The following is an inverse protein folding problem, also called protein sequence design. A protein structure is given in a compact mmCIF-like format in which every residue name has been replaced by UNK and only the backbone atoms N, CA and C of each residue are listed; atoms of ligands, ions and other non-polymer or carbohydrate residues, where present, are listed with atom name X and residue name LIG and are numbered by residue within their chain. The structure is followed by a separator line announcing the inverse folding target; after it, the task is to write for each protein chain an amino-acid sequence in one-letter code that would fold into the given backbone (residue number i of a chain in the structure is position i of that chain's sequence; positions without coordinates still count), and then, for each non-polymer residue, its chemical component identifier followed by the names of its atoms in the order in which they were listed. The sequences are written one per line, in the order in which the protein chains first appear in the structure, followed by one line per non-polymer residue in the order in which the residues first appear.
data_IF_338474592351
#
_entry.id   IF_338474592351
#
_cell.length_a   1.000
_cell.length_b   1.000
_cell.length_c   1.000
_cell.angle_alpha   90.00
_cell.angle_beta   90.00
_cell.angle_gamma   90.00
#
_symmetry.space_group_name_H-M   'P 1'
#
loop_
_entity.id
_entity.type
_entity.pdbx_description
1 polymer ?
#
# COMPACT_ATOMS: atom_id res chain seq x y z
N UNK A 1 -17.21 43.47 32.55
CA UNK A 1 -16.64 43.10 33.78
C UNK A 1 -16.09 41.42 32.88
N UNK A 2 -15.01 41.80 32.12
CA UNK A 2 -13.88 40.88 31.59
C UNK A 2 -15.15 38.93 30.96
N UNK A 3 -14.80 39.36 29.54
CA UNK A 3 -14.85 38.85 28.87
C UNK A 3 -13.28 37.48 28.59
N UNK A 4 -13.55 35.85 29.60
CA UNK A 4 -12.36 35.26 28.45
C UNK A 4 -12.78 34.30 27.49
N UNK A 5 -12.73 34.14 26.22
CA UNK A 5 -11.96 33.46 25.54
C UNK A 5 -12.55 31.88 25.37
N UNK A 6 -12.82 31.98 23.74
CA UNK A 6 -13.19 30.26 23.33
C UNK A 6 -11.89 29.63 23.57
N UNK A 7 -12.10 28.21 23.64
CA UNK A 7 -10.93 27.55 23.65
C UNK A 7 -11.37 26.70 22.47
N UNK A 8 -10.63 27.26 20.79
CA UNK A 8 -10.10 26.33 19.82
C UNK A 8 -9.31 25.28 20.55
N UNK A 9 -10.32 24.44 21.21
CA UNK A 9 -9.23 23.17 21.47
C UNK A 9 -8.74 22.39 19.89
N UNK A 10 -7.88 22.84 20.04
CA UNK A 10 -6.86 22.53 18.56
C UNK A 10 -7.12 21.33 18.25
N UNK A 11 -7.28 20.91 16.81
CA UNK A 11 -7.29 20.04 16.00
C UNK A 11 -6.07 19.78 15.74
N UNK A 12 -4.96 19.21 16.99
CA UNK A 12 -3.42 19.25 16.67
C UNK A 12 -3.71 18.07 15.50
N UNK A 13 -2.83 18.55 14.35
CA UNK A 13 -2.43 18.12 13.01
C UNK A 13 -2.40 16.68 13.38
N UNK A 14 -3.13 15.90 12.96
CA UNK A 14 -3.14 14.26 12.82
C UNK A 14 -1.75 14.21 11.76
N UNK A 15 -1.20 13.64 12.75
CA UNK A 15 0.40 13.25 12.68
C UNK A 15 -0.02 12.26 11.05
N UNK A 16 0.58 12.29 10.30
CA UNK A 16 0.74 11.23 9.09
C UNK A 16 1.17 10.36 9.51
N UNK A 17 0.51 9.03 9.77
CA UNK A 17 1.12 7.56 9.64
C UNK A 17 2.24 7.10 8.86
N UNK A 18 3.44 7.91 8.61
CA UNK A 18 4.11 7.31 7.21
C UNK A 18 4.75 6.19 7.53
N UNK A 19 5.54 5.27 7.95
CA UNK A 19 6.37 4.96 8.18
C UNK A 19 7.52 3.96 7.15
N UNK A 20 8.64 4.24 7.08
CA UNK A 20 9.76 3.93 6.20
C UNK A 20 10.38 2.65 7.05
N UNK A 21 10.18 2.09 8.06
CA UNK A 21 10.67 1.69 8.03
C UNK A 21 9.49 0.35 8.82
N UNK A 22 9.50 -0.92 8.74
CA UNK A 22 8.47 -2.17 8.50
C UNK A 22 8.33 -2.72 9.69
N UNK A 23 9.09 -2.37 10.80
CA UNK A 23 9.65 -2.28 12.03
C UNK A 23 8.36 -1.56 13.39
N UNK A 24 8.38 -0.31 12.47
CA UNK A 24 7.01 0.71 13.17
C UNK A 24 5.67 0.82 12.45
N UNK A 25 5.77 0.28 11.20
CA UNK A 25 4.37 -0.12 10.88
C UNK A 25 4.19 -1.04 11.54
N UNK A 26 4.74 -2.32 12.20
CA UNK A 26 4.18 -3.53 12.45
C UNK A 26 3.78 -3.16 13.76
N UNK A 27 4.29 -1.88 14.56
CA UNK A 27 4.21 -1.97 16.34
C UNK A 27 2.82 -1.17 16.05
N UNK A 28 2.24 0.21 15.06
CA UNK A 28 1.38 0.66 14.79
C UNK A 28 -0.20 0.24 15.01
N UNK A 29 0.00 -1.69 14.26
CA UNK A 29 -1.23 -2.14 13.77
C UNK A 29 -1.85 -3.11 14.64
N UNK A 30 -2.91 -3.32 15.06
CA UNK A 30 -3.81 -3.80 15.67
C UNK A 30 -3.31 -5.22 15.16
N UNK A 31 -3.57 -6.04 16.36
CA UNK A 31 -3.99 -7.85 15.93
C UNK A 31 -4.89 -8.24 15.09
N UNK A 32 -4.54 -9.17 14.47
CA UNK A 32 -5.67 -10.37 13.47
C UNK A 32 -6.32 -8.90 12.75
N UNK A 33 -5.84 -7.77 12.12
CA UNK A 33 -5.96 -6.74 10.74
C UNK A 33 -5.54 -6.87 9.86
N UNK A 34 -6.75 -7.04 8.44
CA UNK A 34 -6.12 -6.94 7.56
C UNK A 34 -5.54 -6.17 7.03
N UNK A 35 -4.73 -6.09 6.07
CA UNK A 35 -3.52 -4.78 5.17
C UNK A 35 -3.98 -4.61 4.23
N UNK A 36 -4.37 -3.44 3.21
CA UNK A 36 -4.25 -3.65 1.98
C UNK A 36 -2.91 -2.99 1.02
N UNK A 37 -2.56 -3.72 -0.22
CA UNK A 37 -1.62 -3.47 -1.02
C UNK A 37 -1.87 -2.75 -2.01
N UNK A 38 -0.77 -1.46 -2.29
CA UNK A 38 -0.93 -0.79 -3.78
C UNK A 38 -0.28 -0.74 -4.55
N UNK A 39 -0.39 -1.09 -6.05
CA UNK A 39 0.29 -0.72 -7.02
C UNK A 39 0.19 0.20 -7.55
N UNK A 40 0.72 1.60 -7.85
CA UNK A 40 0.56 2.72 -8.31
C UNK A 40 1.12 2.85 -9.55
N UNK A 41 0.59 2.52 -11.09
CA UNK A 41 0.91 2.26 -11.94
C UNK A 41 0.20 4.04 -12.17
N UNK A 42 0.41 4.31 -13.87
CA UNK A 42 0.30 5.17 -14.08
C UNK A 42 -1.27 5.83 -14.44
N UNK A 43 -1.96 4.89 -15.01
CA UNK A 43 -3.07 4.31 -15.42
C UNK A 43 -4.21 3.90 -14.60
N UNK A 44 -3.75 2.80 -13.76
CA UNK A 44 -4.52 1.79 -13.05
C UNK A 44 -3.80 2.57 -11.64
N UNK A 45 -4.43 1.47 -10.33
CA UNK A 45 -4.07 1.14 -8.99
C UNK A 45 -4.30 -0.03 -8.69
N UNK A 46 -3.18 -1.59 -8.77
CA UNK A 46 -3.62 -2.38 -8.64
C UNK A 46 -3.96 -2.91 -6.78
N UNK A 47 -5.38 -3.08 -6.98
CA UNK A 47 -5.30 -3.21 -5.07
C UNK A 47 -5.26 -4.51 -4.57
N UNK A 48 -4.86 -5.08 -3.54
CA UNK A 48 -4.44 -6.56 -2.94
C UNK A 48 -5.17 -6.38 -1.51
N UNK A 49 -5.94 -7.09 -0.67
CA UNK A 49 -5.38 -7.10 0.53
C UNK A 49 -5.55 -8.34 1.22
N UNK A 50 -4.68 -8.32 2.30
CA UNK A 50 -4.38 -9.69 3.24
C UNK A 50 -6.00 -10.14 3.94
N UNK A 51 -5.93 -11.69 4.50
CA UNK A 51 -6.83 -11.82 5.60
C UNK A 51 -5.60 -11.64 6.79
N UNK A 52 -6.62 -11.73 7.86
CA UNK A 52 -7.02 -11.13 9.62
C UNK A 52 -5.30 -11.49 10.05
N UNK A 53 -4.78 -12.39 9.98
CA UNK A 53 -3.81 -13.40 10.11
C UNK A 53 -2.61 -12.65 9.77
N UNK A 54 -2.57 -11.96 8.93
CA UNK A 54 -1.47 -11.03 7.71
C UNK A 54 -0.62 -12.80 7.62
N UNK A 55 -1.72 -13.65 6.74
CA UNK A 55 -1.11 -14.68 6.03
C UNK A 55 -0.67 -14.84 4.78
N UNK A 56 -1.94 -14.40 3.79
CA UNK A 56 -2.02 -14.59 2.69
C UNK A 56 -2.25 -13.15 2.33
N UNK A 57 -2.07 -12.49 0.47
CA UNK A 57 -2.29 -11.73 0.32
C UNK A 57 -3.43 -12.02 -1.21
N UNK A 58 -4.28 -11.48 -1.53
CA UNK A 58 -5.33 -12.21 -2.56
C UNK A 58 -5.47 -10.65 -3.10
N UNK A 59 -5.53 -10.55 -4.64
CA UNK A 59 -6.08 -9.45 -5.78
C UNK A 59 -7.21 -9.19 -5.11
N UNK A 60 -8.03 -7.68 -5.22
CA UNK A 60 -9.16 -7.68 -4.96
C UNK A 60 -10.18 -6.91 -6.31
N UNK A 61 -9.13 -5.37 -6.67
CA UNK A 61 -10.04 -5.47 -7.80
C UNK A 61 -8.75 -4.05 -8.66
N UNK A 62 -8.83 -3.59 -9.60
CA UNK A 62 -7.93 -2.77 -10.47
C UNK A 62 -8.59 -1.44 -10.12
N UNK A 63 -8.74 -0.30 -9.55
CA UNK A 63 -9.20 0.87 -9.58
C UNK A 63 -8.25 1.95 -10.65
N UNK A 64 -9.24 2.21 -11.97
CA UNK A 64 -8.81 3.47 -13.25
C UNK A 64 -8.66 4.83 -12.26
N UNK A 65 -7.43 4.71 -12.62
CA UNK A 65 -6.96 6.42 -12.02
C UNK A 65 -7.54 7.31 -12.75
N UNK A 66 -8.01 8.46 -12.41
CA UNK A 66 -8.52 9.83 -12.90
C UNK A 66 -8.06 11.21 -12.06
N UNK A 67 -9.36 11.65 -11.17
CA UNK A 67 -8.56 12.49 -10.39
C UNK A 67 -7.92 11.96 -8.69
N UNK A 68 -7.02 12.43 -8.12
CA UNK A 68 -6.25 11.95 -6.91
C UNK A 68 -7.90 11.84 -5.75
N UNK A 69 -8.87 12.60 -5.63
CA UNK A 69 -9.66 12.42 -5.28
C UNK A 69 -10.67 12.02 -5.15
N UNK A 70 -11.08 11.38 -6.21
CA UNK A 70 -12.27 10.43 -7.13
C UNK A 70 -11.61 8.85 -6.15
N UNK A 71 -10.37 8.91 -6.90
CA UNK A 71 -9.02 7.46 -6.86
C UNK A 71 -8.93 6.96 -5.15
N UNK A 72 -8.71 8.25 -4.64
CA UNK A 72 -8.51 8.32 -2.98
C UNK A 72 -9.77 7.56 -2.39
N UNK A 73 -10.88 8.60 -2.70
CA UNK A 73 -12.08 7.78 -2.10
C UNK A 73 -12.93 6.65 -2.04
N UNK A 74 -12.33 5.83 -3.57
CA UNK A 74 -12.46 4.50 -3.58
C UNK A 74 -11.79 3.65 -3.00
N UNK A 75 -10.47 4.24 -2.25
CA UNK A 75 -9.52 3.48 -1.60
C UNK A 75 -10.14 3.39 -0.10
N UNK A 76 -10.75 4.65 0.27
CA UNK A 76 -11.18 4.73 1.75
C UNK A 76 -12.16 4.05 1.78
N UNK A 77 -13.06 3.96 0.57
CA UNK A 77 -14.39 3.02 0.36
C UNK A 77 -13.66 1.61 1.02
N UNK A 78 -12.96 0.96 0.25
CA UNK A 78 -12.48 -0.34 0.36
C UNK A 78 -11.97 -0.44 1.83
N UNK A 79 -11.48 0.09 2.47
CA UNK A 79 -11.24 0.51 3.57
C UNK A 79 -11.42 0.43 4.40
N UNK A 80 -12.61 1.31 4.63
CA UNK A 80 -14.04 0.99 5.71
C UNK A 80 -14.57 -0.13 5.29
N UNK A 81 -14.92 -0.93 4.20
CA UNK A 81 -16.13 -1.46 4.19
C UNK A 81 -14.99 -2.78 4.39
N UNK A 82 -14.20 -3.08 4.45
CA UNK A 82 -13.01 -4.18 4.75
C UNK A 82 -12.47 -4.34 6.41
N UNK A 83 -12.71 -3.24 6.87
CA UNK A 83 -11.99 -3.05 8.15
C UNK A 83 -10.08 -3.29 8.26
N UNK A 84 -10.07 -2.59 7.10
CA UNK A 84 -8.65 -3.03 7.24
C UNK A 84 -7.96 -1.56 7.85
N UNK A 85 -6.20 -1.72 8.35
CA UNK A 85 -6.24 -1.54 9.51
C UNK A 85 -4.38 -0.61 8.74
N UNK A 86 -4.52 -0.98 8.03
CA UNK A 86 -2.77 -0.70 7.23
C UNK A 86 -2.76 -0.65 5.71
N UNK A 87 -2.20 0.26 4.61
CA UNK A 87 -1.83 0.29 3.93
C UNK A 87 -0.15 0.21 3.29
N UNK A 88 0.11 -0.65 2.93
CA UNK A 88 1.19 -1.38 2.15
C UNK A 88 1.31 -0.84 0.14
N UNK A 89 2.39 0.73 0.49
CA UNK A 89 2.35 1.21 -1.30
C UNK A 89 3.85 0.47 -1.82
N UNK A 90 3.19 -0.18 -2.57
CA UNK A 90 4.51 -0.46 -3.82
C UNK A 90 5.57 0.53 -4.12
N UNK A 91 7.13 0.32 -3.67
CA UNK A 91 8.09 1.19 -3.81
C UNK A 91 9.26 0.80 -5.35
N UNK A 92 8.56 1.42 -6.23
CA UNK A 92 9.81 0.68 -7.31
C UNK A 92 11.32 1.21 -7.38
N UNK A 93 12.27 0.68 -6.68
CA UNK A 93 13.43 1.20 -6.68
C UNK A 93 13.92 0.96 -7.67
N UNK A 94 15.69 1.50 -8.45
CA UNK A 94 16.22 1.34 -9.00
C UNK A 94 17.00 -0.30 -8.71
N UNK A 95 17.37 -0.87 -9.50
CA UNK A 95 18.40 -2.16 -8.89
C UNK A 95 19.21 -1.82 -8.03
N UNK A 96 20.18 -0.74 -7.76
CA UNK A 96 21.15 -0.23 -7.63
C UNK A 96 20.76 0.30 -5.90
N UNK A 97 19.58 0.62 -5.72
CA UNK A 97 18.55 1.02 -4.28
C UNK A 97 18.17 2.00 -4.78
N UNK A 98 18.45 3.02 -5.41
CA UNK A 98 18.75 4.54 -5.64
C UNK A 98 16.90 4.72 -5.93
N UNK A 99 16.53 5.85 -5.80
CA UNK A 99 14.95 6.06 -5.77
C UNK A 99 14.58 7.04 -6.91
N UNK A 100 14.05 6.69 -8.02
CA UNK A 100 13.87 7.42 -9.14
C UNK A 100 12.37 8.23 -8.87
N UNK A 101 11.93 8.86 -10.17
CA UNK A 101 10.84 9.36 -10.29
C UNK A 101 9.38 8.49 -10.06
N UNK A 102 9.26 7.50 -9.83
CA UNK A 102 8.05 6.57 -9.66
C UNK A 102 8.30 6.57 -7.95
N UNK A 103 9.56 6.77 -7.36
CA UNK A 103 9.53 6.53 -5.82
C UNK A 103 9.06 7.85 -5.11
N UNK A 104 9.49 8.95 -6.02
CA UNK A 104 8.96 10.05 -5.76
C UNK A 104 7.31 10.51 -5.89
N UNK A 105 6.47 10.06 -6.58
CA UNK A 105 5.26 10.00 -7.02
C UNK A 105 4.90 9.28 -5.89
N UNK A 106 4.96 7.79 -5.28
CA UNK A 106 4.32 7.09 -4.80
C UNK A 106 4.53 7.79 -3.59
N UNK A 107 6.08 8.14 -2.99
CA UNK A 107 5.85 9.26 -1.79
C UNK A 107 4.71 10.64 -1.57
N UNK A 108 4.77 10.95 -2.58
CA UNK A 108 4.16 12.22 -2.77
C UNK A 108 2.22 11.55 -2.87
N UNK A 109 1.85 10.77 -3.10
CA UNK A 109 0.55 9.98 -3.51
C UNK A 109 0.49 9.37 -1.65
N UNK A 110 1.04 8.82 -1.32
CA UNK A 110 1.12 8.50 0.43
C UNK A 110 0.76 9.81 1.69
N UNK A 111 1.50 10.92 1.04
CA UNK A 111 1.35 12.26 1.88
C UNK A 111 0.02 12.73 1.79
N UNK A 112 -0.62 12.52 0.67
CA UNK A 112 -1.68 13.37 0.02
C UNK A 112 -2.48 11.98 0.60
N UNK A 113 -2.78 10.95 0.53
CA UNK A 113 -3.60 10.18 0.84
C UNK A 113 -3.39 9.93 2.65
N UNK A 114 -2.70 10.48 3.57
CA UNK A 114 -2.84 10.49 4.77
C UNK A 114 -3.84 11.40 5.23
N UNK A 115 -3.36 12.46 4.73
CA UNK A 115 -4.43 13.81 5.23
C UNK A 115 -6.15 13.04 5.14
N UNK A 116 -6.44 12.41 4.04
CA UNK A 116 -7.84 11.89 3.93
C UNK A 116 -7.79 10.31 4.23
N UNK A 117 -6.80 9.38 4.82
CA UNK A 117 -6.94 8.14 5.62
C UNK A 117 -6.08 8.58 6.73
N UNK A 118 -6.29 8.66 7.59
CA UNK A 118 -5.36 8.81 9.39
C UNK A 118 -4.91 7.15 9.81
N UNK A 119 -5.55 5.87 8.76
CA UNK A 119 -3.95 4.90 9.48
C UNK A 119 -2.70 4.20 8.81
N UNK A 120 -2.04 3.72 8.85
CA UNK A 120 -1.07 3.10 8.75
C UNK A 120 -0.61 3.31 7.57
N UNK A 121 0.64 3.73 6.80
CA UNK A 121 0.84 3.67 5.88
C UNK A 121 2.88 3.01 5.42
N UNK A 122 2.69 2.40 4.64
CA UNK A 122 4.11 1.86 4.90
C UNK A 122 4.51 1.79 3.02
N UNK A 123 5.92 1.41 2.96
CA UNK A 123 6.51 1.51 1.29
C UNK A 123 7.01 -0.08 1.57
N UNK A 124 6.41 -1.01 0.68
CA UNK A 124 7.71 -2.55 0.45
C UNK A 124 8.51 -1.89 -0.66
N UNK A 125 9.72 -1.97 -0.59
CA UNK A 125 10.64 -2.22 -1.74
C UNK A 125 10.44 -3.25 -2.83
N UNK A 126 9.80 -3.47 -4.04
CA UNK A 126 9.84 -4.20 -5.43
C UNK A 126 11.01 -5.27 -5.76
N UNK A 127 11.93 -4.20 -5.85
CA UNK A 127 13.34 -5.18 -6.41
C UNK A 127 13.09 -6.25 -6.59
N UNK A 128 12.38 -8.04 -5.67
CA UNK A 128 12.87 -9.43 -5.73
C UNK A 128 11.39 -9.40 -6.35
N UNK A 129 10.55 -8.78 -6.71
CA UNK A 129 8.76 -9.79 -6.80
C UNK A 129 8.75 -9.60 -8.02
N UNK A 130 9.08 -8.71 -9.32
CA UNK A 130 8.61 -8.96 -10.58
C UNK A 130 9.35 -10.23 -11.29
N UNK A 131 10.99 -10.51 -10.90
CA UNK A 131 11.54 -11.49 -11.61
C UNK A 131 11.10 -12.62 -10.95
N UNK A 132 10.73 -12.90 -9.69
CA UNK A 132 10.25 -14.50 -9.43
C UNK A 132 8.69 -14.46 -9.82
N UNK A 133 7.88 -13.70 -9.87
CA UNK A 133 6.40 -13.45 -10.31
C UNK A 133 6.44 -14.00 -12.06
N UNK A 134 7.53 -13.56 -12.80
CA UNK A 134 8.08 -13.61 -14.36
C UNK A 134 8.54 -15.31 -14.37
N UNK A 135 9.18 -15.75 -13.47
CA UNK A 135 9.52 -17.25 -13.61
C UNK A 135 8.53 -18.20 -13.17
N UNK A 136 7.79 -17.78 -12.35
CA UNK A 136 6.84 -18.23 -11.96
C UNK A 136 5.59 -19.17 -12.81
N UNK A 137 5.74 -17.81 -13.87
CA UNK A 137 5.20 -17.59 -14.72
C UNK A 137 5.50 -18.06 -16.02
N UNK A 138 6.59 -18.31 -16.19
CA UNK A 138 7.49 -18.99 -17.51
C UNK A 138 7.33 -20.45 -17.09
N UNK A 139 6.81 -20.85 -16.64
CA UNK A 139 6.58 -22.84 -15.96
C UNK A 139 5.23 -22.92 -16.11
N UNK A 140 4.19 -21.96 -16.60
CA UNK A 140 2.79 -21.97 -17.59
C UNK A 140 2.70 -22.03 -18.84
N UNK A 141 3.53 -21.97 -19.64
CA UNK A 141 3.53 -21.70 -20.57
C UNK A 141 2.26 -20.81 -21.71
N UNK A 142 2.79 -19.79 -21.25
CA UNK A 142 1.77 -18.20 -21.66
C UNK A 142 2.67 -17.16 -22.17
N UNK A 143 1.82 -16.63 -23.23
CA UNK A 143 2.58 -15.56 -24.56
C UNK A 143 3.55 -14.94 -23.20
N UNK A 144 4.62 -14.16 -24.15
CA UNK A 144 4.86 -12.83 -23.28
C UNK A 144 3.92 -11.97 -22.84
N UNK A 145 2.78 -11.58 -23.84
CA UNK A 145 2.01 -10.52 -23.55
C UNK A 145 1.04 -11.00 -22.69
N UNK A 146 0.44 -12.28 -23.09
CA UNK A 146 -0.51 -13.05 -21.41
C UNK A 146 0.14 -12.74 -20.09
N UNK A 147 1.16 -12.98 -20.24
CA UNK A 147 2.56 -13.04 -19.15
C UNK A 147 2.41 -11.74 -18.19
N UNK A 148 2.41 -10.21 -18.74
CA UNK A 148 2.61 -8.84 -18.25
C UNK A 148 0.82 -8.67 -18.24
N UNK A 149 0.08 -9.05 -19.15
CA UNK A 149 -1.08 -9.11 -18.83
C UNK A 149 -1.30 -9.51 -17.01
N UNK A 150 -1.27 -10.92 -16.92
CA UNK A 150 -1.24 -11.71 -15.65
C UNK A 150 -0.61 -10.51 -14.13
N UNK A 151 0.57 -10.26 -14.53
CA UNK A 151 1.52 -9.70 -13.58
C UNK A 151 0.88 -8.12 -13.40
N UNK A 152 0.24 -7.78 -13.98
CA UNK A 152 -0.04 -6.22 -13.86
C UNK A 152 -1.35 -7.02 -13.41
N UNK A 153 -1.97 -7.65 -13.34
CA UNK A 153 -4.00 -8.40 -12.43
C UNK A 153 -2.81 -8.60 -11.07
N UNK A 154 -1.72 -8.87 -10.69
CA UNK A 154 -1.64 -9.90 -9.36
C UNK A 154 -0.11 -8.65 -8.98
N UNK A 155 0.59 -7.96 -9.06
CA UNK A 155 1.40 -6.87 -9.07
C UNK A 155 0.84 -6.18 -7.20
N UNK A 156 -0.01 -5.55 -7.38
CA UNK A 156 -0.82 -5.43 -5.84
C UNK A 156 -0.28 -6.92 -4.95
N UNK A 157 -1.06 -7.67 -5.10
CA UNK A 157 -0.73 -9.35 -4.36
C UNK A 157 0.95 -9.52 -3.94
N UNK A 158 1.57 -9.89 -4.88
CA UNK A 158 2.99 -9.90 -4.50
C UNK A 158 3.34 -8.82 -3.59
N UNK A 159 3.74 -7.68 -4.14
CA UNK A 159 3.57 -6.73 -3.13
C UNK A 159 3.05 -6.87 -1.46
N UNK A 160 2.04 -6.85 -1.51
CA UNK A 160 1.51 -7.29 -0.24
C UNK A 160 2.30 -8.48 0.76
N UNK A 161 2.00 -9.61 -0.38
CA UNK A 161 2.49 -11.03 0.04
C UNK A 161 4.39 -10.59 0.64
N UNK A 162 4.79 -9.86 -0.61
CA UNK A 162 6.04 -9.72 0.06
C UNK A 162 6.02 -8.90 1.64
N UNK A 163 5.86 -8.03 1.73
CA UNK A 163 5.59 -6.85 3.35
C UNK A 163 5.32 -8.06 3.73
N UNK A 164 3.64 -9.01 3.92
CA UNK A 164 3.66 -9.94 5.12
C UNK A 164 4.17 -10.85 5.25
N UNK A 165 5.48 -11.38 4.46
CA UNK A 165 6.68 -12.39 5.15
C UNK A 165 7.42 -11.92 5.97
N UNK A 166 7.99 -10.44 5.59
CA UNK A 166 8.47 -9.19 5.96
C UNK A 166 8.49 -9.29 7.58
N UNK A 167 6.73 -9.05 7.69
CA UNK A 167 6.34 -8.44 9.05
C UNK A 167 6.38 -9.64 10.03
N UNK A 168 6.12 -11.04 9.21
CA UNK A 168 5.88 -11.99 9.98
C UNK A 168 7.31 -12.49 10.49
N UNK A 169 8.64 -12.40 9.77
CA UNK A 169 10.11 -12.72 10.11
C UNK A 169 10.12 -11.63 10.98
N UNK A 170 9.72 -10.37 11.13
CA UNK A 170 10.27 -9.53 12.19
C UNK A 170 9.35 -9.84 13.51
N UNK A 171 8.06 -10.61 13.31
CA UNK A 171 7.56 -11.08 14.60
C UNK A 171 7.98 -12.15 15.60
N UNK A 172 8.61 -13.49 14.86
CA UNK A 172 9.31 -14.25 15.31
C UNK A 172 10.79 -13.75 15.70
#
# INVERSE_FOLDING_TARGET
MIDPVNPEAGQGAKQALIFDEATDFARALPPMAALMGLDLGTKTIGVAVSDGMRTVATPLETVKRTKFAADAARLVEILAKRRIAGVVLGLPRNMDGTEGPRCQSTRAFARNFSRLWPGPITFWDERLSTVAAEKALLEADTTRKRRAEVIDHVAASYILQGALDRLRYLAG
#
